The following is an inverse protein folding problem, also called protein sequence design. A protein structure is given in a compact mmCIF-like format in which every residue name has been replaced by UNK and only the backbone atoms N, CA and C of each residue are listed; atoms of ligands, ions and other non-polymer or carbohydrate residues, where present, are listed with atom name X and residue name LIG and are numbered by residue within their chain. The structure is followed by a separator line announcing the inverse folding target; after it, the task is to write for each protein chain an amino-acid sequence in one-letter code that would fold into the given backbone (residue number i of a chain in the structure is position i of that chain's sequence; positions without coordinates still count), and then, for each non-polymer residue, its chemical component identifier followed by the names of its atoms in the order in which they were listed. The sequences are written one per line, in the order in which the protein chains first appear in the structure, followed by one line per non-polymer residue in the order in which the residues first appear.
data_IF_487805756322
#
_entry.id   IF_487805756322
#
_cell.length_a   1.000
_cell.length_b   1.000
_cell.length_c   1.000
_cell.angle_alpha   90.00
_cell.angle_beta   90.00
_cell.angle_gamma   90.00
#
_symmetry.space_group_name_H-M   'P 1'
#
loop_
_entity.id
_entity.type
_entity.pdbx_description
1 polymer ?
#
# COMPACT_ATOMS: atom_id res chain seq x y z
N UNK A 1 -4.52 -10.79 1.95
CA UNK A 1 -5.15 -10.39 3.79
C UNK A 1 -5.78 -9.28 3.62
N UNK A 2 -6.21 -9.14 4.86
CA UNK A 2 -7.37 -7.80 4.74
C UNK A 2 -6.67 -7.07 5.52
N UNK A 3 -6.95 -5.37 5.24
CA UNK A 3 -6.12 -4.02 5.77
C UNK A 3 -6.84 -3.33 6.06
N UNK A 4 -6.99 -2.94 7.57
CA UNK A 4 -8.03 -1.94 7.67
C UNK A 4 -7.77 -0.66 7.58
N UNK A 5 -8.42 0.15 7.02
CA UNK A 5 -8.12 1.78 6.59
C UNK A 5 -7.53 2.34 7.50
N UNK A 6 -6.74 3.28 7.95
CA UNK A 6 -6.12 4.59 8.60
C UNK A 6 -6.35 5.63 8.02
N UNK A 7 -6.85 6.54 9.04
CA UNK A 7 -6.92 8.15 8.82
C UNK A 7 -5.54 8.79 7.59
N UNK A 8 -5.86 9.36 6.57
CA UNK A 8 -5.10 9.75 5.73
C UNK A 8 -4.40 8.78 4.91
N UNK A 9 -4.85 7.16 4.45
CA UNK A 9 -4.45 6.36 3.75
C UNK A 9 -5.20 6.61 2.37
N UNK A 10 -4.40 5.76 1.39
CA UNK A 10 -4.69 6.16 0.04
C UNK A 10 -4.21 4.74 -0.31
N UNK A 11 -4.74 4.35 -1.27
CA UNK A 11 -3.97 3.27 -1.88
C UNK A 11 -2.45 2.87 -2.52
N UNK A 12 -2.39 4.30 -3.01
CA UNK A 12 -0.71 3.84 -3.02
C UNK A 12 0.25 3.95 -1.88
N UNK A 13 -0.23 4.71 -0.66
CA UNK A 13 0.41 4.64 0.40
C UNK A 13 0.24 3.30 1.24
N UNK A 14 -1.17 2.24 0.89
CA UNK A 14 -1.29 0.93 1.47
C UNK A 14 -0.52 -0.01 0.77
N UNK A 15 0.05 0.06 -0.77
CA UNK A 15 0.74 -0.88 -1.28
C UNK A 15 2.12 -0.60 -1.19
N UNK A 16 2.15 0.91 -0.80
CA UNK A 16 3.81 1.07 -0.19
C UNK A 16 4.18 0.12 1.19
N UNK A 17 3.22 0.47 1.87
CA UNK A 17 3.08 -0.18 3.39
C UNK A 17 3.20 -2.12 3.24
N UNK A 18 2.36 -2.34 2.66
CA UNK A 18 2.17 -3.93 2.03
C UNK A 18 2.84 -4.49 1.13
N UNK A 19 3.56 -3.64 0.40
CA UNK A 19 3.77 -4.29 -0.79
C UNK A 19 5.22 -3.82 -1.20
N UNK A 20 5.45 -2.69 -0.20
CA UNK A 20 7.34 -1.57 -1.00
C UNK A 20 7.12 -0.91 -2.13
N UNK A 21 5.95 -1.22 -2.97
CA UNK A 21 5.54 0.16 -3.99
C UNK A 21 4.11 0.38 -4.14
N UNK A 22 4.24 1.63 -4.35
CA UNK A 22 3.04 2.32 -4.68
C UNK A 22 2.26 2.11 -5.74
N UNK A 23 3.40 1.85 -6.84
CA UNK A 23 2.16 1.39 -8.00
C UNK A 23 1.75 0.39 -8.25
N UNK A 24 1.83 -0.45 -7.09
CA UNK A 24 0.83 -1.58 -6.96
C UNK A 24 -0.44 -1.49 -6.65
N UNK A 25 -0.89 -0.33 -6.15
CA UNK A 25 -1.96 0.06 -6.02
C UNK A 25 -3.07 -0.18 -7.20
N UNK A 26 -3.20 -0.16 -7.81
CA UNK A 26 -4.24 -0.76 -9.23
C UNK A 26 -4.37 -2.26 -8.32
N UNK A 27 -3.31 -3.21 -8.11
CA UNK A 27 -4.10 -4.31 -7.82
C UNK A 27 -4.90 -4.37 -6.51
N UNK A 28 -4.62 -3.65 -5.50
CA UNK A 28 -5.68 -3.30 -4.49
C UNK A 28 -6.98 -2.55 -5.08
N UNK A 29 -6.80 -1.91 -5.88
CA UNK A 29 -8.11 -1.49 -6.35
C UNK A 29 -9.09 -2.30 -7.42
N UNK A 30 -8.07 -3.13 -8.32
CA UNK A 30 -8.86 -3.83 -9.13
C UNK A 30 -9.68 -5.36 -7.77
N UNK A 31 -8.48 -5.34 -6.55
CA UNK A 31 -9.27 -6.80 -6.17
C UNK A 31 -10.40 -6.26 -5.18
N UNK A 32 -11.19 -5.20 -5.12
CA UNK A 32 -12.16 -4.38 -4.68
C UNK A 32 -12.94 -3.57 -5.35
N UNK A 33 -13.56 -4.30 -6.26
CA UNK A 33 -14.44 -3.62 -7.33
C UNK A 33 -15.66 -2.57 -6.96
N UNK A 34 -16.02 -2.98 -5.49
CA UNK A 34 -17.06 -2.27 -4.71
C UNK A 34 -16.67 -1.27 -3.99
N UNK A 35 -15.18 -1.16 -3.45
CA UNK A 35 -14.61 0.12 -2.80
C UNK A 35 -14.25 1.52 -3.67
N UNK A 36 -15.45 2.31 -3.46
CA UNK A 36 -15.56 3.64 -4.30
C UNK A 36 -15.15 5.01 -3.58
N UNK A 37 -15.01 4.48 -2.07
CA UNK A 37 -13.96 5.68 -1.00
C UNK A 37 -13.17 4.96 0.15
N UNK A 38 -12.38 5.23 0.32
CA UNK A 38 -11.26 4.58 1.71
C UNK A 38 -11.88 5.65 2.98
N UNK A 39 -12.51 5.30 3.56
CA UNK A 39 -12.89 5.62 4.71
C UNK A 39 -11.85 5.18 6.16
N UNK A 40 -11.69 5.35 7.28
CA UNK A 40 -10.86 4.93 7.85
C UNK A 40 -11.73 4.19 8.47
N UNK A 41 -11.27 2.54 9.09
CA UNK A 41 -12.12 1.47 9.13
C UNK A 41 -12.51 0.61 8.17
N UNK A 42 -12.36 0.96 6.98
CA UNK A 42 -12.92 0.47 6.08
C UNK A 42 -12.40 -0.98 6.23
N UNK A 43 -12.47 -1.91 5.70
CA UNK A 43 -11.36 -3.27 5.76
C UNK A 43 -11.75 -3.46 4.15
N UNK A 44 -10.50 -3.52 3.57
CA UNK A 44 -9.75 -3.51 2.37
C UNK A 44 -9.00 -5.05 2.22
N UNK A 45 -9.40 -5.83 1.15
CA UNK A 45 -8.81 -7.10 0.64
C UNK A 45 -7.27 -6.39 -0.19
N UNK A 46 -6.15 -7.26 0.30
CA UNK A 46 -4.68 -6.88 0.10
C UNK A 46 -4.44 -8.13 -0.72
N UNK A 47 -4.31 -8.54 -1.97
CA UNK A 47 -3.39 -9.60 -2.49
C UNK A 47 -2.10 -10.14 -2.49
N UNK A 48 -1.56 -10.54 -1.43
CA UNK A 48 -0.44 -10.94 -0.84
C UNK A 48 0.24 -11.93 -2.20
N UNK A 49 -0.42 -12.91 -2.73
CA UNK A 49 -0.30 -13.81 -3.61
C UNK A 49 0.42 -13.70 -4.76
N UNK A 50 0.71 -12.21 -5.57
CA UNK A 50 1.22 -11.86 -6.40
C UNK A 50 2.71 -11.61 -5.78
N UNK A 51 3.00 -11.78 -4.77
CA UNK A 51 4.72 -11.82 -4.60
C UNK A 51 5.72 -12.85 -4.46
N UNK A 52 5.15 -13.78 -5.10
CA UNK A 52 6.16 -14.96 -5.30
C UNK A 52 7.44 -14.81 -5.77
N UNK A 53 7.52 -13.74 -6.48
CA UNK A 53 8.93 -13.22 -7.22
C UNK A 53 9.60 -12.42 -6.52
N UNK A 54 9.28 -11.39 -5.23
CA UNK A 54 9.19 -10.07 -5.16
C UNK A 54 9.39 -10.06 -3.69
N UNK A 55 10.39 -11.23 -2.12
CA UNK A 55 10.19 -10.47 -1.25
C UNK A 55 10.29 -9.21 -0.92
N UNK A 56 10.25 -8.32 0.22
CA UNK A 56 10.53 -6.74 0.09
C UNK A 56 11.98 -6.64 0.09
N UNK A 57 12.00 -5.67 -0.70
CA UNK A 57 13.91 -4.98 -0.26
C UNK A 57 12.84 -4.03 0.92
N UNK A 58 14.51 -4.71 1.60
CA UNK A 58 14.44 -4.06 2.64
C UNK A 58 14.57 -2.57 2.55
N UNK A 59 14.29 -2.20 3.61
CA UNK A 59 14.02 -0.42 4.04
C UNK A 59 14.91 0.31 3.40
N UNK A 60 15.79 0.05 2.41
CA UNK A 60 16.73 1.41 2.76
C UNK A 60 16.64 2.22 1.59
N UNK A 61 15.80 2.89 1.56
CA UNK A 61 15.27 3.79 -0.01
C UNK A 61 14.55 5.16 0.26
N UNK A 62 14.23 5.08 1.60
CA UNK A 62 14.09 6.60 1.57
C UNK A 62 14.99 7.59 1.80
N UNK A 63 15.35 8.33 0.80
CA UNK A 63 16.57 9.21 0.34
C UNK A 63 15.86 10.18 1.53
N UNK A 64 17.12 9.82 2.54
CA UNK A 64 16.66 11.13 3.80
C UNK A 64 16.68 12.49 3.16
N UNK A 65 15.38 13.10 3.52
CA UNK A 65 15.50 14.68 2.88
C UNK A 65 16.14 15.27 3.74
N UNK A 66 17.41 15.67 2.83
CA UNK A 66 18.24 16.86 3.51
C UNK A 66 16.87 17.96 3.82
N UNK A 67 17.05 18.46 5.15
CA UNK A 67 16.60 19.75 5.06
C UNK A 67 18.18 20.67 5.78
N UNK A 68 18.58 21.77 5.47
CA UNK A 68 19.46 22.76 5.44
C UNK A 68 18.99 23.61 6.93
N UNK A 69 20.43 23.77 7.77
CA UNK A 69 20.47 24.87 8.91
C UNK A 69 22.06 25.74 8.43
#
# INVERSE_FOLDING_TARGET
MYYIVEDGDTLPKIAEKIYGDRKRWTKIFSANPHLIVLLPGVEVFVPLSAQKNQLPKSPSQFPAKIKAG
#
